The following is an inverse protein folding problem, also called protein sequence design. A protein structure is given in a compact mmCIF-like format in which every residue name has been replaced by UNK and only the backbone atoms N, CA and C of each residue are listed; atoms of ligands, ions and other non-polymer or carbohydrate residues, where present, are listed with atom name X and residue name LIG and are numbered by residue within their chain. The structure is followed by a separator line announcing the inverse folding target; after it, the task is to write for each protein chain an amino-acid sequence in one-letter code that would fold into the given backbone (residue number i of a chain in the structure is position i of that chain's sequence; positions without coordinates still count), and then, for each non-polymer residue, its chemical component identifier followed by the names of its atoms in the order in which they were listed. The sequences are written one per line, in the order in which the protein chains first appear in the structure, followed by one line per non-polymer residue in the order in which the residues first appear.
data_IF_431010450184
#
_entry.id   IF_431010450184
#
_cell.length_a   1.000
_cell.length_b   1.000
_cell.length_c   1.000
_cell.angle_alpha   90.00
_cell.angle_beta   90.00
_cell.angle_gamma   90.00
#
_symmetry.space_group_name_H-M   'P 1'
#
loop_
_entity.id
_entity.type
_entity.pdbx_description
1 polymer ?
#
# COMPACT_ATOMS: atom_id res chain seq x y z
N UNK A 1 -10.77 -8.77 75.51
CA UNK A 1 -10.49 -9.77 74.09
C UNK A 1 -11.45 -8.78 72.95
N UNK A 2 -10.92 -7.61 72.18
CA UNK A 2 -11.33 -7.13 71.45
C UNK A 2 -11.40 -7.44 69.95
N UNK A 3 -12.54 -7.60 69.40
CA UNK A 3 -12.81 -7.71 68.27
C UNK A 3 -12.87 -6.89 67.82
N UNK A 4 -11.34 -6.43 66.29
CA UNK A 4 -11.54 -5.53 65.51
C UNK A 4 -12.46 -5.66 64.37
N UNK A 5 -13.39 -5.02 63.67
CA UNK A 5 -13.99 -5.77 62.47
C UNK A 5 -13.34 -4.66 61.46
N UNK A 6 -12.63 -5.31 60.49
CA UNK A 6 -12.41 -4.86 59.62
C UNK A 6 -13.69 -4.46 58.27
N UNK A 7 -13.33 -3.21 58.19
CA UNK A 7 -14.65 -2.96 57.29
C UNK A 7 -13.90 -3.15 55.52
N UNK A 8 -14.10 -3.96 54.65
CA UNK A 8 -13.42 -3.61 53.76
C UNK A 8 -14.15 -3.08 52.32
N UNK A 9 -14.34 -1.52 52.45
CA UNK A 9 -14.79 -0.97 51.21
C UNK A 9 -13.93 -1.01 50.09
N UNK A 10 -15.05 -1.73 49.40
CA UNK A 10 -14.98 -2.49 47.88
C UNK A 10 -15.48 -1.00 46.68
N UNK A 11 -14.36 -0.16 46.59
CA UNK A 11 -14.29 0.78 45.68
C UNK A 11 -14.58 0.42 44.12
N UNK A 12 -15.56 0.42 43.80
CA UNK A 12 -15.92 0.07 42.26
C UNK A 12 -15.53 1.16 41.36
N UNK A 13 -14.13 1.12 40.52
CA UNK A 13 -13.56 2.03 39.71
C UNK A 13 -14.72 1.59 38.78
N UNK A 14 -15.71 2.71 38.49
CA UNK A 14 -16.36 2.62 37.55
C UNK A 14 -15.32 3.49 35.66
N UNK A 15 -15.25 2.66 34.99
CA UNK A 15 -14.46 2.86 33.78
C UNK A 15 -15.39 3.69 33.08
N UNK A 16 -15.40 4.29 32.46
CA UNK A 16 -16.42 5.28 31.53
C UNK A 16 -16.23 4.40 30.54
N UNK A 17 -17.04 3.67 30.00
CA UNK A 17 -17.08 2.63 28.61
C UNK A 17 -16.93 4.31 27.55
N UNK A 18 -15.46 3.90 26.79
CA UNK A 18 -15.34 4.31 26.00
C UNK A 18 -16.16 4.90 24.84
N UNK A 19 -16.71 5.67 24.54
CA UNK A 19 -17.89 5.93 23.39
C UNK A 19 -17.40 4.90 21.85
N UNK A 20 -17.90 3.96 21.65
CA UNK A 20 -17.34 2.95 20.85
C UNK A 20 -17.88 4.34 19.63
N UNK A 21 -17.06 4.66 18.74
CA UNK A 21 -17.33 5.36 17.49
C UNK A 21 -18.26 4.74 16.75
N UNK A 22 -19.15 5.63 16.01
CA UNK A 22 -20.31 5.36 15.57
C UNK A 22 -19.47 5.10 13.89
N UNK A 23 -20.36 4.30 13.33
CA UNK A 23 -19.56 3.10 11.86
C UNK A 23 -20.12 4.96 11.21
N UNK A 24 -19.38 5.13 10.41
CA UNK A 24 -19.71 6.32 9.21
C UNK A 24 -21.11 5.71 8.36
N UNK A 25 -21.81 6.73 8.21
CA UNK A 25 -22.88 6.55 7.93
C UNK A 25 -22.78 7.15 5.98
N UNK A 26 -23.52 6.77 5.13
CA UNK A 26 -23.47 7.46 3.84
C UNK A 26 -24.15 8.63 4.03
N UNK A 27 -23.75 9.99 2.87
CA UNK A 27 -23.90 11.15 3.13
C UNK A 27 -25.48 11.51 1.56
N UNK A 28 -25.77 12.47 1.48
CA UNK A 28 -26.58 13.18 0.37
C UNK A 28 -25.54 13.13 -0.78
N UNK A 29 -25.84 13.47 -1.98
CA UNK A 29 -24.92 13.74 -2.85
C UNK A 29 -23.99 14.97 -2.97
N UNK A 30 -24.73 15.89 -2.83
CA UNK A 30 -24.45 17.49 -2.96
C UNK A 30 -23.27 17.55 -1.44
N UNK A 31 -23.58 16.70 -0.44
CA UNK A 31 -22.59 16.26 0.97
C UNK A 31 -21.29 16.03 0.90
N UNK A 32 -21.25 14.62 0.08
CA UNK A 32 -20.70 13.40 -0.42
C UNK A 32 -19.44 13.66 -1.60
N UNK A 33 -19.85 13.85 -2.75
CA UNK A 33 -19.12 14.90 -4.01
C UNK A 33 -17.72 15.42 -3.35
N UNK A 34 -18.15 16.60 -2.23
CA UNK A 34 -16.47 17.69 -1.65
C UNK A 34 -16.26 16.51 -1.11
N UNK A 35 -16.51 15.68 -0.50
CA UNK A 35 -15.51 14.50 0.53
C UNK A 35 -14.87 13.29 -0.36
N UNK A 36 -15.48 13.00 -1.36
CA UNK A 36 -15.14 11.74 -2.24
C UNK A 36 -13.87 12.66 -3.11
N UNK A 37 -13.23 13.65 -3.40
CA UNK A 37 -12.58 14.52 -4.20
C UNK A 37 -11.24 14.21 -4.60
N UNK A 38 -10.45 15.27 -4.90
CA UNK A 38 -8.80 15.42 -5.46
C UNK A 38 -7.75 13.95 -4.35
N UNK A 39 -6.76 13.46 -4.56
CA UNK A 39 -5.72 13.48 -3.68
C UNK A 39 -5.60 14.54 -2.39
N UNK A 40 -5.37 14.03 -1.74
CA UNK A 40 -5.44 14.82 -0.69
C UNK A 40 -3.77 14.42 0.58
N UNK A 41 -3.37 13.16 -0.20
CA UNK A 41 -1.94 12.64 0.28
C UNK A 41 -1.04 12.23 -0.68
N UNK A 42 -0.23 11.77 -0.80
CA UNK A 42 1.20 10.96 -1.68
C UNK A 42 2.01 11.07 -0.97
N UNK A 43 2.49 9.97 -0.82
CA UNK A 43 3.98 9.53 0.19
C UNK A 43 4.56 8.58 0.08
N UNK A 44 5.88 8.67 0.20
CA UNK A 44 6.47 7.17 -0.06
C UNK A 44 7.46 7.15 1.01
N UNK A 45 7.80 5.54 1.56
CA UNK A 45 8.47 5.51 2.47
C UNK A 45 9.55 5.54 1.86
N UNK A 46 10.95 5.58 2.25
CA UNK A 46 12.58 5.87 1.81
C UNK A 46 12.61 4.51 1.84
N UNK A 47 13.20 3.89 0.76
CA UNK A 47 13.67 2.55 0.13
C UNK A 47 14.64 2.20 0.95
N UNK A 48 14.53 0.89 2.07
CA UNK A 48 14.98 0.06 2.89
C UNK A 48 16.03 -1.12 2.17
N UNK A 49 17.17 -1.25 2.08
CA UNK A 49 18.34 -2.32 1.88
C UNK A 49 16.80 -3.37 2.55
N UNK A 50 16.73 -4.50 1.87
CA UNK A 50 16.36 -6.04 2.41
C UNK A 50 16.99 -7.21 1.80
N UNK A 51 17.06 -8.09 2.81
CA UNK A 51 18.05 -9.46 2.19
C UNK A 51 17.43 -9.90 0.99
N UNK A 52 18.19 -10.91 0.46
CA UNK A 52 17.83 -11.43 -0.94
C UNK A 52 17.12 -12.63 -0.34
N UNK A 53 16.78 -12.78 0.21
CA UNK A 53 15.95 -14.07 1.30
C UNK A 53 14.62 -13.48 1.54
N UNK A 54 14.64 -12.47 2.20
CA UNK A 54 13.50 -11.58 2.12
C UNK A 54 12.36 -11.22 0.97
N UNK A 55 13.21 -10.44 -0.08
CA UNK A 55 12.87 -10.34 -1.75
C UNK A 55 12.25 -11.62 -2.02
N UNK A 56 13.18 -12.59 -2.20
CA UNK A 56 12.66 -13.51 -2.74
C UNK A 56 11.19 -14.34 -1.84
N UNK A 57 11.24 -14.81 -0.99
CA UNK A 57 10.30 -14.64 0.04
C UNK A 57 8.84 -13.82 -0.78
N UNK A 58 9.01 -12.61 -0.07
CA UNK A 58 8.00 -11.82 -1.16
C UNK A 58 7.77 -12.10 -2.23
N UNK A 59 8.27 -12.12 -3.35
CA UNK A 59 8.02 -12.55 -4.45
C UNK A 59 7.46 -14.02 -4.68
N UNK A 60 7.26 -14.91 -3.84
CA UNK A 60 6.94 -16.29 -3.65
C UNK A 60 6.17 -16.05 -3.21
N UNK A 61 5.45 -15.29 -2.22
CA UNK A 61 4.17 -15.05 -1.46
C UNK A 61 2.42 -15.41 -2.37
N UNK A 62 1.54 -15.91 -1.93
CA UNK A 62 0.50 -16.38 -2.96
C UNK A 62 -0.40 -14.70 -2.84
N UNK A 63 -0.17 -14.50 -4.45
CA UNK A 63 -0.54 -13.39 -5.07
C UNK A 63 -0.11 -12.19 -5.45
N UNK A 64 1.44 -12.24 -4.85
CA UNK A 64 2.95 -11.55 -5.67
C UNK A 64 2.89 -11.94 -7.18
N UNK A 65 2.88 -11.28 -8.04
CA UNK A 65 2.81 -10.63 -9.10
C UNK A 65 4.42 -11.04 -9.69
N UNK A 66 4.93 -12.12 -9.63
CA UNK A 66 6.48 -12.07 -10.51
C UNK A 66 6.20 -12.07 -11.90
N UNK A 67 6.67 -11.07 -12.31
CA UNK A 67 6.84 -11.21 -13.93
C UNK A 67 8.61 -11.36 -14.45
N UNK A 68 8.50 -12.13 -14.63
CA UNK A 68 10.17 -12.89 -15.21
C UNK A 68 9.76 -12.22 -16.92
N UNK A 69 10.70 -11.30 -17.67
CA UNK A 69 10.49 -11.62 -18.89
C UNK A 69 11.24 -13.09 -19.91
N UNK A 70 10.13 -13.22 -20.11
CA UNK A 70 10.78 -14.54 -21.17
C UNK A 70 11.62 -14.21 -21.97
N UNK A 71 13.03 -15.09 -21.86
CA UNK A 71 14.06 -15.19 -22.51
C UNK A 71 15.36 -14.82 -22.00
N UNK A 72 15.40 -14.89 -20.56
CA UNK A 72 16.67 -14.04 -20.25
C UNK A 72 17.32 -15.48 -19.57
N UNK A 73 18.12 -16.08 -20.24
CA UNK A 73 18.69 -17.52 -19.21
C UNK A 73 20.20 -16.77 -18.64
N UNK A 74 20.49 -17.60 -17.35
CA UNK A 74 21.20 -16.81 -16.50
C UNK A 74 22.81 -17.45 -16.90
N UNK A 75 23.05 -17.02 -17.98
CA UNK A 75 24.57 -17.66 -18.14
C UNK A 75 25.14 -16.08 -18.83
N UNK A 76 25.60 -15.41 -17.62
CA UNK A 76 26.40 -14.92 -17.24
C UNK A 76 27.52 -15.23 -15.81
N UNK A 77 28.30 -15.08 -15.77
CA UNK A 77 29.57 -15.54 -14.77
C UNK A 77 30.17 -13.97 -14.93
N UNK A 78 29.06 -12.95 -14.41
CA UNK A 78 29.01 -11.47 -14.13
C UNK A 78 30.66 -11.68 -13.15
N UNK A 79 31.81 -11.18 -13.09
CA UNK A 79 32.06 -10.51 -11.93
C UNK A 79 31.18 -9.77 -10.98
N UNK A 80 31.87 -10.08 -9.76
CA UNK A 80 30.78 -9.77 -8.62
C UNK A 80 30.24 -8.33 -8.35
N UNK A 81 29.42 -7.62 -9.55
CA UNK A 81 28.81 -6.58 -9.01
C UNK A 81 27.71 -6.80 -7.89
N UNK A 82 27.52 -5.39 -6.96
CA UNK A 82 27.07 -5.93 -5.98
C UNK A 82 25.61 -6.01 -6.11
N UNK A 83 24.76 -7.06 -6.59
CA UNK A 83 23.33 -7.31 -6.64
C UNK A 83 23.30 -6.49 -4.83
N UNK A 84 22.32 -5.84 -5.19
CA UNK A 84 21.08 -5.16 -3.86
C UNK A 84 20.07 -5.51 -3.90
N UNK A 85 19.35 -5.08 -2.79
CA UNK A 85 17.67 -5.82 -3.23
C UNK A 85 17.04 -4.66 -2.15
N UNK A 86 15.80 -3.60 -2.69
CA UNK A 86 14.90 -2.85 -1.65
C UNK A 86 13.93 -3.14 -1.67
N UNK A 87 12.86 -2.55 -0.72
CA UNK A 87 11.61 -2.59 -0.66
C UNK A 87 11.06 -1.03 -0.21
N UNK A 88 9.91 -1.06 -1.07
CA UNK A 88 9.64 0.43 -0.61
C UNK A 88 8.02 0.39 -0.33
N UNK A 89 7.24 1.38 0.07
CA UNK A 89 5.67 1.28 0.35
C UNK A 89 5.25 2.98 -0.18
N UNK A 90 4.82 3.16 -1.99
CA UNK A 90 4.32 4.78 -2.03
C UNK A 90 2.61 4.34 -1.71
N UNK A 91 1.92 5.15 -1.79
CA UNK A 91 0.76 5.41 -1.30
C UNK A 91 0.17 6.52 -1.58
N UNK A 92 -0.92 6.71 -2.21
CA UNK A 92 -1.87 7.54 -2.31
C UNK A 92 -3.64 7.54 -1.88
N UNK A 93 -3.49 8.52 -0.83
CA UNK A 93 -4.85 8.94 -0.59
C UNK A 93 -5.72 10.26 -1.14
N UNK A 94 -7.14 9.52 -1.48
CA UNK A 94 -7.85 10.31 -1.81
C UNK A 94 -9.44 10.60 -0.76
N UNK A 95 -9.95 11.70 -0.81
CA UNK A 95 -11.19 12.17 -0.09
C UNK A 95 -11.08 12.15 1.56
N UNK A 96 -11.56 12.37 2.27
CA UNK A 96 -11.78 12.78 3.53
C UNK A 96 -12.90 12.12 4.17
N UNK A 97 -12.82 11.47 5.57
CA UNK A 97 -13.64 10.69 6.17
C UNK A 97 -15.07 11.17 6.27
N UNK A 98 -16.17 10.48 6.23
CA UNK A 98 -16.18 9.55 5.82
C UNK A 98 -15.69 8.35 4.48
N UNK A 99 -15.26 8.92 3.20
CA UNK A 99 -15.37 8.56 2.11
C UNK A 99 -13.20 8.66 1.67
N UNK A 100 -12.49 8.52 2.93
CA UNK A 100 -11.68 8.28 2.85
C UNK A 100 -10.89 6.60 2.28
N UNK A 101 -10.08 7.09 1.13
CA UNK A 101 -9.25 5.72 0.62
C UNK A 101 -8.10 5.60 0.36
N UNK A 102 -7.46 4.38 0.37
CA UNK A 102 -5.95 4.90 0.57
C UNK A 102 -5.62 3.47 -0.19
N UNK A 103 -4.45 3.79 -1.33
CA UNK A 103 -3.65 2.89 -2.35
C UNK A 103 -2.42 2.46 -2.40
N UNK A 104 -1.92 1.48 -1.43
CA UNK A 104 -0.66 1.53 -1.34
C UNK A 104 -0.03 0.49 -2.34
N UNK A 105 1.26 0.87 -2.61
CA UNK A 105 1.85 -0.62 -3.71
C UNK A 105 3.11 -0.47 -2.63
N UNK A 106 3.47 -1.70 -2.29
CA UNK A 106 4.34 -2.68 -2.05
C UNK A 106 5.06 -3.19 -2.88
N UNK A 107 6.84 -2.55 -2.95
CA UNK A 107 7.57 -3.21 -4.43
C UNK A 107 8.71 -3.57 -3.65
N UNK A 108 9.11 -4.44 -4.22
CA UNK A 108 10.65 -5.37 -3.97
C UNK A 108 11.21 -5.41 -4.95
N UNK A 109 12.45 -4.96 -5.16
CA UNK A 109 13.45 -4.70 -6.77
C UNK A 109 14.62 -5.25 -6.37
N UNK A 110 15.52 -6.00 -6.75
CA UNK A 110 17.20 -6.31 -6.81
C UNK A 110 17.63 -6.16 -7.91
N UNK A 111 18.63 -5.04 -8.03
CA UNK A 111 19.51 -4.68 -9.02
C UNK A 111 20.57 -5.46 -8.95
N UNK A 112 21.35 -5.47 -10.12
CA UNK A 112 23.53 -5.02 -9.81
C UNK A 112 22.95 -3.46 -10.15
N UNK A 113 23.76 -3.19 -9.05
CA UNK A 113 24.08 -1.67 -8.98
C UNK A 113 24.87 -1.18 -10.46
N UNK A 114 24.10 0.11 -10.82
CA UNK A 114 24.66 0.89 -12.03
C UNK A 114 24.36 -0.23 -13.52
N UNK A 115 23.75 -1.15 -13.98
CA UNK A 115 23.91 -2.01 -14.50
C UNK A 115 22.35 -2.27 -15.10
N UNK A 116 21.48 -3.06 -14.25
CA UNK A 116 20.09 -3.39 -14.60
C UNK A 116 19.07 -3.94 -13.23
N UNK A 117 17.86 -3.92 -13.28
CA UNK A 117 17.12 -4.77 -12.53
C UNK A 117 17.64 -6.21 -12.90
N UNK A 118 17.05 -7.06 -12.06
CA UNK A 118 17.11 -8.17 -11.80
C UNK A 118 15.78 -9.30 -11.61
N UNK A 119 15.11 -8.78 -11.02
CA UNK A 119 13.88 -8.98 -10.19
C UNK A 119 13.48 -8.06 -9.32
N UNK A 120 11.71 -7.62 -9.85
CA UNK A 120 11.04 -7.20 -9.04
C UNK A 120 9.75 -7.87 -8.57
N UNK A 121 8.97 -7.58 -7.27
CA UNK A 121 7.84 -8.09 -6.93
C UNK A 121 6.94 -6.76 -6.48
N UNK A 122 5.39 -6.64 -6.90
CA UNK A 122 4.74 -5.76 -6.43
C UNK A 122 3.18 -6.23 -6.15
N UNK A 123 3.33 -5.94 -4.63
CA UNK A 123 1.51 -6.28 -3.79
C UNK A 123 0.81 -4.74 -3.98
N UNK A 124 -0.58 -5.03 -4.28
CA UNK A 124 -1.45 -3.87 -3.72
C UNK A 124 -2.33 -3.98 -3.41
N UNK A 125 -2.29 -3.20 -1.85
CA UNK A 125 -2.93 -3.55 -0.77
C UNK A 125 -4.18 -1.72 -0.72
N UNK A 126 -5.06 -1.96 -0.51
CA UNK A 126 -5.88 -0.93 0.10
C UNK A 126 -6.65 -0.59 1.59
N UNK A 127 -6.49 0.68 1.92
CA UNK A 127 -7.23 0.74 2.86
C UNK A 127 -8.88 1.85 2.70
N UNK A 128 -9.34 1.49 3.04
CA UNK A 128 -11.08 2.32 2.96
C UNK A 128 -11.67 2.38 4.48
N UNK A 129 -12.69 3.61 4.57
CA UNK A 129 -13.65 3.73 5.25
C UNK A 129 -14.83 3.01 4.98
N UNK A 130 -15.87 4.41 4.44
CA UNK A 130 -17.29 3.46 3.74
C UNK A 130 -16.91 3.20 2.29
N UNK A 131 -16.30 3.44 1.52
CA UNK A 131 -16.12 3.06 0.72
C UNK A 131 -15.86 1.31 0.43
N UNK A 132 -16.37 0.48 -0.38
CA UNK A 132 -15.73 -0.61 -0.43
C UNK A 132 -14.98 -1.05 -1.82
N UNK A 133 -13.97 -1.26 -1.76
CA UNK A 133 -12.93 -2.16 -2.81
C UNK A 133 -13.76 -2.81 -3.84
N UNK A 134 -13.75 -2.51 -5.26
CA UNK A 134 -14.20 -3.22 -5.95
C UNK A 134 -13.05 -3.86 -6.90
N UNK A 135 -11.91 -3.40 -7.01
CA UNK A 135 -10.68 -4.27 -7.59
C UNK A 135 -9.76 -3.31 -6.97
N UNK A 136 -8.42 -4.21 -7.36
CA UNK A 136 -6.86 -3.50 -7.05
C UNK A 136 -6.04 -4.50 -8.06
N UNK A 137 -4.94 -3.72 -8.96
CA UNK A 137 -4.56 -4.65 -9.57
C UNK A 137 -2.90 -3.48 -9.65
N UNK A 138 -2.24 -4.08 -10.66
CA UNK A 138 -0.93 -3.24 -10.66
C UNK A 138 -0.02 -4.46 -11.99
N UNK A 139 0.25 -3.44 -12.79
CA UNK A 139 1.31 -3.55 -14.51
C UNK A 139 2.45 -2.97 -14.49
N UNK A 140 3.59 -3.68 -14.80
CA UNK A 140 4.63 -2.96 -15.85
C UNK A 140 4.26 -1.95 -16.47
N UNK A 141 4.65 -0.65 -16.21
CA UNK A 141 3.87 0.80 -17.08
C UNK A 141 4.89 0.72 -18.39
N UNK A 142 6.53 0.65 -17.67
CA UNK A 142 7.57 0.68 -18.70
C UNK A 142 9.13 0.04 -18.04
N UNK A 143 9.71 -0.37 -18.79
CA UNK A 143 10.95 -0.91 -18.34
C UNK A 143 11.15 -1.78 -17.71
N UNK A 144 12.06 -2.75 -16.50
CA UNK A 144 11.69 -4.50 -16.50
C UNK A 144 13.03 -5.00 -16.00
N UNK A 145 12.53 -5.74 -15.99
CA UNK A 145 13.56 -6.82 -15.79
C UNK A 145 14.98 -6.83 -17.27
N UNK A 146 16.26 -6.57 -16.69
CA UNK A 146 17.13 -6.20 -17.56
C UNK A 146 17.73 -4.96 -18.10
N UNK A 147 16.55 -4.05 -17.78
CA UNK A 147 16.72 -2.45 -17.70
C UNK A 147 16.87 -1.77 -16.72
N UNK A 148 17.75 -0.55 -16.63
CA UNK A 148 18.32 0.20 -15.78
C UNK A 148 17.06 0.91 -14.48
N UNK A 149 16.07 0.85 -14.95
CA UNK A 149 14.73 0.95 -14.40
C UNK A 149 13.37 0.45 -14.50
N UNK A 150 12.68 0.18 -13.74
CA UNK A 150 11.05 -0.36 -13.62
C UNK A 150 10.39 0.45 -13.56
N UNK A 151 9.26 1.12 -14.42
CA UNK A 151 8.03 1.80 -13.15
C UNK A 151 6.73 0.90 -13.33
N UNK A 152 6.14 0.71 -12.29
CA UNK A 152 5.16 0.01 -12.08
C UNK A 152 3.86 1.14 -12.21
N UNK A 153 2.43 0.92 -12.55
CA UNK A 153 1.42 1.90 -12.25
C UNK A 153 0.39 0.52 -11.22
N UNK A 154 0.10 0.92 -9.93
CA UNK A 154 -0.76 0.76 -9.44
C UNK A 154 -2.16 1.29 -9.50
N UNK A 155 -3.45 0.17 -9.58
CA UNK A 155 -5.02 1.06 -9.46
C UNK A 155 -5.56 0.50 -8.56
N UNK A 156 -6.65 0.91 -7.99
CA UNK A 156 -7.76 0.15 -7.41
C UNK A 156 -9.14 1.19 -7.69
N UNK A 157 -10.17 0.26 -7.46
CA UNK A 157 -11.84 0.98 -7.86
C UNK A 157 -12.04 0.67 -6.57
N UNK A 158 -13.24 1.81 -6.53
CA UNK A 158 -13.93 1.87 -5.38
C UNK A 158 -15.38 2.14 -5.66
N UNK A 159 -16.21 1.53 -4.70
CA UNK A 159 -17.62 1.82 -4.87
C UNK A 159 -18.33 2.47 -3.66
N UNK A 160 -18.65 3.54 -3.41
CA UNK A 160 -19.11 4.67 -2.72
C UNK A 160 -20.50 4.72 -2.31
N UNK A 161 -21.08 4.30 -1.79
CA UNK A 161 -22.65 4.42 -1.03
C UNK A 161 -22.76 6.07 -0.56
N UNK A 162 -23.80 6.58 -1.25
CA UNK A 162 -24.70 7.71 -1.22
C UNK A 162 -26.19 7.60 -1.35
N UNK A 163 -26.49 8.21 -0.75
CA UNK A 163 -28.18 8.42 -0.09
C UNK A 163 -28.76 8.81 -1.72
N UNK A 164 -29.90 8.03 -2.28
CA UNK A 164 -30.50 8.38 -2.90
C UNK A 164 -30.03 8.49 -4.39
N UNK A 165 -28.70 7.75 -4.48
CA UNK A 165 -28.44 7.88 -5.78
C UNK A 165 -27.37 6.26 -5.91
N UNK A 166 -27.15 5.21 -6.88
CA UNK A 166 -26.34 4.36 -7.35
C UNK A 166 -25.52 4.41 -6.85
N UNK A 167 -24.45 3.20 -6.17
CA UNK A 167 -23.41 3.41 -5.93
C UNK A 167 -22.22 4.34 -6.83
N UNK A 168 -21.60 4.88 -5.74
CA UNK A 168 -20.58 5.92 -7.30
C UNK A 168 -19.29 5.44 -7.48
N UNK A 169 -19.26 4.96 -8.37
CA UNK A 169 -17.74 4.21 -8.63
C UNK A 169 -16.72 5.16 -9.09
N UNK A 170 -15.37 5.24 -8.30
CA UNK A 170 -14.08 5.82 -8.93
C UNK A 170 -12.69 4.93 -8.43
N UNK A 171 -12.08 5.85 -9.61
CA UNK A 171 -10.80 4.86 -9.45
C UNK A 171 -9.98 5.63 -9.11
N UNK A 172 -8.65 5.32 -8.45
CA UNK A 172 -7.59 5.48 -8.38
C UNK A 172 -6.27 5.16 -8.44
N UNK A 173 -4.86 5.87 -9.01
CA UNK A 173 -3.75 5.01 -9.31
C UNK A 173 -2.66 5.82 -8.92
N UNK A 174 -1.36 5.05 -8.63
CA UNK A 174 -0.16 5.25 -8.33
C UNK A 174 1.06 4.73 -9.40
N UNK A 175 1.79 5.71 -9.73
CA UNK A 175 2.92 5.34 -10.46
C UNK A 175 4.27 5.53 -9.90
N UNK A 176 4.67 4.43 -9.64
CA UNK A 176 6.02 4.59 -9.30
C UNK A 176 7.37 4.00 -10.08
N UNK A 177 8.46 4.85 -9.94
CA UNK A 177 9.66 4.39 -10.94
C UNK A 177 11.14 3.93 -9.91
N UNK A 178 11.08 3.05 -10.13
CA UNK A 178 12.31 1.98 -9.24
C UNK A 178 13.84 1.61 -10.28
N UNK A 179 15.01 2.17 -9.95
CA UNK A 179 15.79 2.01 -10.84
C UNK A 179 17.26 1.01 -9.80
N UNK A 180 18.54 0.69 -10.84
CA UNK A 180 19.37 -0.08 -10.25
C UNK A 180 20.67 0.46 -8.88
N UNK A 181 20.43 1.50 -8.74
CA UNK A 181 21.06 2.05 -7.75
C UNK A 181 19.93 2.16 -6.13
N UNK A 182 19.22 1.74 -6.46
CA UNK A 182 18.28 1.31 -5.30
C UNK A 182 17.18 2.61 -4.82
N UNK A 183 17.14 3.34 -5.62
CA UNK A 183 16.04 4.51 -5.49
C UNK A 183 14.82 4.52 -6.58
N UNK A 184 13.99 5.02 -5.39
CA UNK A 184 12.39 4.88 -6.14
C UNK A 184 11.60 6.55 -6.22
N UNK A 185 10.94 6.99 -6.82
CA UNK A 185 10.12 8.08 -6.86
C UNK A 185 8.62 7.69 -7.56
N UNK A 186 7.75 8.72 -6.70
CA UNK A 186 6.59 8.62 -7.24
C UNK A 186 6.51 9.52 -8.62
N UNK A 187 6.41 8.88 -9.75
CA UNK A 187 6.17 10.11 -10.80
C UNK A 187 4.95 10.42 -11.16
N UNK A 188 3.84 9.96 -11.00
CA UNK A 188 2.96 10.40 -11.37
C UNK A 188 1.42 9.33 -10.39
N UNK A 189 -0.03 10.22 -10.43
CA UNK A 189 -0.71 9.78 -9.80
C UNK A 189 -2.44 10.74 -10.21
N UNK A 190 -3.25 9.64 -9.99
CA UNK A 190 -4.47 10.28 -10.04
C UNK A 190 -5.82 9.82 -9.46
#
# INVERSE_FOLDING_TARGET
MRKVLLAIVLSLAIVPAAAAKQPPRPLPLDQALPLIGAPVLVDQSAAAPVSKQDAVTAMTAPGAATTLAPGYSSAATAAAAATGCAAVTSHVSWGTWPYQRVLYENTYWCAVYADHITSYSTTVTTDQSLCSRQNADHFPYSGGVGYSWVTIQADATWSCPIIGVVPYSIGGWIRTAYNDYGNSEIVDHS
#
